data_IF_445141175153
#
_entry.id   IF_445141175153
#
_cell.length_a   1.000
_cell.length_b   1.000
_cell.length_c   1.000
_cell.angle_alpha   90.00
_cell.angle_beta   90.00
_cell.angle_gamma   90.00
#
_symmetry.space_group_name_H-M   'P 1'
#
loop_
_entity.id
_entity.type
_entity.pdbx_description
1 polymer ?
#
# COMPACT_ATOMS: atom_id res chain seq x y z
N UNK A 1 15.77 46.00 -5.09
CA UNK A 1 16.55 45.07 -5.87
C UNK A 1 15.93 44.02 -4.55
N UNK A 2 15.18 43.06 -4.08
CA UNK A 2 14.47 41.97 -3.76
C UNK A 2 15.77 40.83 -3.80
N UNK A 3 16.40 40.27 -2.50
CA UNK A 3 17.00 39.32 -2.67
C UNK A 3 15.97 38.14 -1.83
N UNK A 4 15.22 37.75 -2.32
CA UNK A 4 14.49 36.88 -1.75
C UNK A 4 15.42 35.46 -2.09
N UNK A 5 15.90 34.32 -0.98
CA UNK A 5 16.85 33.43 -1.11
C UNK A 5 15.83 32.45 -0.70
N UNK A 6 15.76 31.91 -2.12
CA UNK A 6 14.43 30.85 -1.76
C UNK A 6 15.20 29.76 -1.01
N UNK A 7 14.96 29.18 0.39
CA UNK A 7 15.28 28.29 1.19
C UNK A 7 15.07 27.15 0.81
N UNK A 8 16.06 26.40 -0.49
CA UNK A 8 15.62 24.94 -0.60
C UNK A 8 15.65 23.67 0.50
N UNK A 9 14.59 23.87 1.53
CA UNK A 9 14.17 23.04 2.20
C UNK A 9 14.18 21.52 1.34
N UNK A 10 15.48 20.59 1.78
CA UNK A 10 15.69 19.70 1.30
C UNK A 10 14.56 18.81 1.19
N UNK A 11 13.19 18.34 0.50
CA UNK A 11 12.56 17.55 -0.53
C UNK A 11 13.30 16.25 0.76
N UNK A 12 13.52 15.87 1.96
CA UNK A 12 13.80 15.06 2.42
C UNK A 12 12.75 13.68 1.87
N UNK A 13 12.92 13.14 0.77
CA UNK A 13 12.30 12.14 0.39
C UNK A 13 11.62 10.86 1.65
N UNK A 14 10.87 11.25 1.75
CA UNK A 14 9.73 10.57 2.79
C UNK A 14 10.36 9.31 2.89
N UNK A 15 11.05 8.74 4.09
CA UNK A 15 11.72 7.71 4.24
C UNK A 15 10.36 6.38 3.40
N UNK A 16 11.14 5.82 2.43
CA UNK A 16 9.02 4.86 1.96
C UNK A 16 9.81 3.72 2.96
N UNK A 17 8.35 4.00 3.17
CA UNK A 17 7.92 2.53 4.43
C UNK A 17 8.12 1.35 3.64
N UNK A 18 8.75 0.65 4.73
CA UNK A 18 9.19 -0.77 4.26
C UNK A 18 8.32 -2.02 5.04
N UNK A 19 6.85 -2.19 4.04
CA UNK A 19 5.69 -3.12 4.62
C UNK A 19 6.66 -4.82 4.77
N UNK A 20 6.02 -5.02 5.66
CA UNK A 20 6.60 -6.64 5.79
C UNK A 20 6.29 -7.70 4.76
N UNK A 21 7.08 -8.25 4.54
CA UNK A 21 6.36 -9.73 3.38
C UNK A 21 4.81 -10.50 3.92
N UNK A 22 4.60 -10.61 5.17
CA UNK A 22 3.33 -10.74 5.21
C UNK A 22 2.15 -9.93 4.58
N UNK A 23 2.31 -8.45 4.75
CA UNK A 23 1.73 -7.33 4.03
C UNK A 23 1.89 -7.47 2.67
N UNK A 24 2.67 -7.91 2.37
CA UNK A 24 2.89 -8.07 0.76
C UNK A 24 2.12 -9.46 0.49
N UNK A 25 1.80 -9.94 1.20
CA UNK A 25 1.13 -11.40 0.88
C UNK A 25 0.08 -11.28 0.88
N UNK A 26 -0.75 -10.31 2.12
CA UNK A 26 -1.94 -10.04 2.75
C UNK A 26 -2.29 -9.20 0.99
N UNK A 27 -1.37 -8.46 0.63
CA UNK A 27 -1.85 -7.22 -0.47
C UNK A 27 -1.97 -8.12 -1.79
N UNK A 28 -1.44 -9.04 -1.93
CA UNK A 28 -1.37 -9.63 -3.20
C UNK A 28 -2.59 -10.47 -2.90
N UNK A 29 -3.01 -11.59 -1.94
CA UNK A 29 -3.93 -11.74 -2.27
C UNK A 29 -5.48 -11.04 -2.41
N UNK A 30 -5.56 -9.80 -1.63
CA UNK A 30 -6.71 -8.95 -1.98
C UNK A 30 -6.70 -8.28 -3.34
N UNK A 31 -5.69 -8.19 -4.46
CA UNK A 31 -5.47 -7.81 -5.54
C UNK A 31 -5.98 -9.06 -6.02
N UNK A 32 -5.39 -10.55 -5.97
CA UNK A 32 -5.86 -11.73 -7.09
C UNK A 32 -7.94 -11.52 -6.64
N UNK A 33 -7.86 -11.59 -5.79
CA UNK A 33 -9.17 -11.95 -5.45
C UNK A 33 -10.52 -10.79 -5.97
N UNK A 34 -9.34 -9.48 -5.69
CA UNK A 34 -10.18 -8.37 -6.96
C UNK A 34 -10.24 -8.70 -8.41
N UNK A 35 -9.32 -9.20 -8.85
CA UNK A 35 -9.38 -9.74 -10.12
C UNK A 35 -10.25 -10.67 -10.60
N UNK A 36 -10.48 -11.51 -9.67
CA UNK A 36 -11.45 -12.57 -9.98
C UNK A 36 -12.82 -12.11 -9.42
N UNK A 37 -13.81 -10.84 -8.65
CA UNK A 37 -14.81 -10.84 -8.42
C UNK A 37 -14.82 -9.23 -9.89
N UNK A 38 -13.98 -8.79 -10.02
CA UNK A 38 -14.13 -7.79 -11.55
C UNK A 38 -14.30 -8.48 -12.77
N UNK A 39 -13.76 -9.79 -12.66
CA UNK A 39 -13.91 -10.42 -13.91
C UNK A 39 -15.08 -11.04 -14.30
N UNK A 40 -16.18 -11.10 -13.58
CA UNK A 40 -17.63 -11.57 -13.78
C UNK A 40 -18.61 -10.29 -12.74
N UNK A 41 -19.66 -9.91 -13.29
CA UNK A 41 -20.96 -9.08 -12.89
C UNK A 41 -20.86 -9.68 -11.62
N UNK A 42 -21.17 -8.51 -10.94
CA UNK A 42 -21.92 -8.38 -9.33
C UNK A 42 -22.49 -8.94 -8.77
N UNK A 43 -21.82 -9.88 -8.18
CA UNK A 43 -22.54 -10.95 -7.17
C UNK A 43 -22.62 -10.26 -5.65
N UNK A 44 -22.71 -10.45 -4.59
CA UNK A 44 -22.41 -10.26 -3.16
C UNK A 44 -21.46 -11.51 -3.02
N UNK A 45 -21.86 -12.72 -3.14
CA UNK A 45 -20.84 -13.97 -2.89
C UNK A 45 -19.76 -14.05 -4.00
N UNK A 46 -19.44 -13.60 -4.90
CA UNK A 46 -18.43 -13.63 -5.89
C UNK A 46 -17.67 -12.15 -5.29
N UNK A 47 -18.04 -11.37 -4.54
CA UNK A 47 -17.30 -10.29 -4.01
C UNK A 47 -16.77 -10.33 -2.72
N UNK A 48 -17.47 -11.40 -1.68
CA UNK A 48 -17.12 -11.60 -0.52
C UNK A 48 -16.07 -12.09 -0.14
N UNK A 49 -15.03 -12.69 -1.08
CA UNK A 49 -13.93 -13.15 -1.26
C UNK A 49 -12.76 -11.94 -0.79
N UNK A 50 -12.87 -11.24 -2.24
CA UNK A 50 -12.50 -10.27 -1.67
C UNK A 50 -12.46 -9.05 -0.88
N UNK A 51 -14.15 -8.59 -0.57
CA UNK A 51 -14.43 -7.92 0.32
C UNK A 51 -13.82 -8.64 2.25
N UNK A 52 -13.45 -9.56 1.86
CA UNK A 52 -12.51 -10.01 3.36
C UNK A 52 -11.14 -10.28 3.68
N UNK A 53 -10.61 -10.58 2.15
CA UNK A 53 -9.04 -10.35 1.96
C UNK A 53 -8.76 -8.82 2.07
N UNK A 54 -9.59 -8.11 1.55
CA UNK A 54 -9.04 -6.26 1.70
C UNK A 54 -9.28 -5.95 3.17
N UNK A 55 -10.04 -6.14 3.98
CA UNK A 55 -10.52 -5.94 5.38
C UNK A 55 -9.30 -6.38 6.23
N UNK A 56 -8.82 -8.15 6.15
CA UNK A 56 -7.68 -8.49 6.54
C UNK A 56 -6.38 -7.97 5.98
N UNK A 57 -6.01 -7.10 4.74
CA UNK A 57 -5.21 -6.24 4.64
C UNK A 57 -5.17 -5.27 4.96
N UNK A 58 -5.89 -4.41 5.29
CA UNK A 58 -5.99 -2.75 5.97
C UNK A 58 -6.26 -2.92 7.46
N UNK A 59 -6.49 -4.08 7.97
CA UNK A 59 -6.31 -4.43 9.10
C UNK A 59 -4.66 -4.74 9.80
N UNK A 60 -4.35 -5.35 9.02
CA UNK A 60 -2.75 -5.63 9.03
C UNK A 60 -1.82 -4.80 8.85
N UNK A 61 -2.63 -3.68 7.66
CA UNK A 61 -1.62 -2.48 7.71
C UNK A 61 -1.62 -1.40 9.11
N UNK A 62 -3.07 -1.36 9.31
CA UNK A 62 -3.14 -0.50 10.94
C UNK A 62 -2.24 -1.22 12.20
N UNK A 63 -2.55 -2.67 11.87
CA UNK A 63 -1.19 -3.16 13.09
C UNK A 63 -0.04 -3.07 12.97
N UNK A 64 0.62 -3.16 11.54
CA UNK A 64 2.15 -2.94 11.19
C UNK A 64 2.55 -1.71 11.42
N UNK A 65 1.70 -1.03 11.34
CA UNK A 65 1.78 1.32 11.41
C UNK A 65 1.77 1.30 12.87
N UNK A 66 1.26 0.53 13.74
CA UNK A 66 1.28 0.54 15.06
C UNK A 66 2.42 -0.37 15.82
N UNK A 67 3.47 -0.87 15.07
CA UNK A 67 4.33 -1.30 15.97
C UNK A 67 5.83 -0.07 15.52
N UNK A 68 6.35 -0.41 17.01
CA UNK A 68 7.53 0.50 16.81
C UNK A 68 8.76 -0.32 15.93
N UNK A 69 9.54 1.11 14.82
CA UNK A 69 9.43 1.93 14.81
C UNK A 69 8.17 2.36 13.72
N UNK A 70 7.11 4.03 14.14
CA UNK A 70 6.00 3.76 13.59
C UNK A 70 6.09 4.36 12.31
N UNK A 71 5.34 3.65 11.32
CA UNK A 71 5.51 4.40 9.52
C UNK A 71 3.90 4.49 9.90
N UNK A 72 4.14 5.47 8.45
CA UNK A 72 2.28 5.99 8.43
C UNK A 72 1.68 4.69 7.64
N UNK A 73 0.66 4.24 7.98
CA UNK A 73 -0.51 3.97 7.61
C UNK A 73 -0.99 3.86 5.65
N UNK A 74 -0.80 5.37 5.32
CA UNK A 74 -1.00 5.36 4.29
C UNK A 74 0.31 4.99 2.94
N UNK A 75 1.22 5.29 3.95
CA UNK A 75 2.96 4.92 3.27
C UNK A 75 2.92 3.31 2.96
N UNK A 76 2.41 2.76 4.09
CA UNK A 76 2.87 1.34 4.32
C UNK A 76 1.94 1.13 3.33
N UNK A 77 0.35 0.82 2.96
CA UNK A 77 -0.46 0.55 2.10
C UNK A 77 0.45 0.76 0.47
N UNK A 78 0.77 2.31 0.46
CA UNK A 78 1.31 2.64 -1.22
C UNK A 78 2.09 1.54 -1.39
N UNK A 79 3.47 1.23 -0.43
CA UNK A 79 4.50 0.77 -0.99
C UNK A 79 3.94 -0.98 -1.09
N UNK A 80 3.25 -1.39 -0.15
CA UNK A 80 2.57 -2.76 -0.46
C UNK A 80 1.86 -2.71 -1.85
N UNK A 81 0.94 -1.87 -2.28
CA UNK A 81 0.56 -2.03 -3.44
C UNK A 81 1.59 -1.75 -4.61
N UNK A 82 2.68 -0.90 -4.45
CA UNK A 82 3.48 -0.69 -5.68
C UNK A 82 4.23 -2.52 -5.87
N UNK A 83 4.80 -2.55 -4.65
CA UNK A 83 5.53 -3.68 -4.84
C UNK A 83 4.32 -5.09 -5.79
N UNK A 84 3.57 -4.62 -5.28
CA UNK A 84 2.58 -5.64 -6.08
C UNK A 84 1.83 -5.93 -7.26
N UNK A 85 1.54 -4.72 -7.65
CA UNK A 85 1.01 -4.05 -8.93
C UNK A 85 2.08 -3.48 -9.79
N UNK A 86 3.30 -2.99 -9.57
CA UNK A 86 4.06 -2.73 -10.14
C UNK A 86 5.86 -2.75 -9.61
N UNK A 87 5.85 -4.30 -10.01
CA UNK A 87 7.32 -4.87 -9.63
C UNK A 87 8.28 -4.24 -10.81
N UNK A 88 7.81 -3.82 -11.87
CA UNK A 88 8.81 -3.39 -12.73
C UNK A 88 9.34 -1.38 -12.24
N UNK A 89 8.54 -0.84 -11.13
CA UNK A 89 9.05 0.08 -10.40
C UNK A 89 9.87 0.13 -9.43
N UNK A 90 10.34 -1.34 -9.33
CA UNK A 90 11.51 -1.72 -8.09
C UNK A 90 12.84 -1.72 -8.60
N UNK A 91 12.92 -1.50 -9.79
CA UNK A 91 14.55 -1.61 -10.66
C UNK A 91 14.91 -0.16 -10.83
N UNK A 92 15.17 0.44 -9.85
CA UNK A 92 15.86 1.52 -9.95
C UNK A 92 16.88 2.25 -9.51
#
# INVERSE_FOLDING_TARGET
MADVRLSVLPFRLPAVAKPSDELIKLCRASVEAQQVATSEPYTQEGWAAWLKAAETFQAAVTAEAAQEPKQSRLELEQAAKKIVLHPELDEG
#
